data_IF_047442877360
#
_entry.id   IF_047442877360
#
_cell.length_a   1.000
_cell.length_b   1.000
_cell.length_c   1.000
_cell.angle_alpha   90.00
_cell.angle_beta   90.00
_cell.angle_gamma   90.00
#
_symmetry.space_group_name_H-M   'P 1'
#
loop_
_entity.id
_entity.type
_entity.pdbx_description
1 polymer ?
#
# COMPACT_ATOMS: atom_id res chain seq x y z
N UNK A 1 -11.60 7.39 -19.27
CA UNK A 1 -11.94 8.24 -20.71
C UNK A 1 -13.52 8.60 -20.43
N UNK A 2 -14.23 7.42 -20.23
CA UNK A 2 -15.90 7.71 -19.95
C UNK A 2 -15.84 8.39 -18.53
N UNK A 3 -15.46 8.61 -17.72
CA UNK A 3 -15.38 9.44 -16.37
C UNK A 3 -15.22 10.92 -17.00
N UNK A 4 -14.41 11.48 -18.19
CA UNK A 4 -14.44 12.93 -18.08
C UNK A 4 -15.97 13.25 -19.43
N UNK A 5 -16.27 12.10 -19.56
CA UNK A 5 -17.73 12.67 -20.57
C UNK A 5 -18.73 12.83 -19.46
N UNK A 6 -18.72 11.71 -18.39
CA UNK A 6 -19.70 11.95 -17.85
C UNK A 6 -20.24 13.02 -16.66
N UNK A 7 -19.11 13.54 -16.11
CA UNK A 7 -19.22 14.87 -15.50
C UNK A 7 -20.33 15.96 -16.39
N UNK A 8 -20.04 16.30 -17.60
CA UNK A 8 -20.56 17.33 -18.65
C UNK A 8 -22.07 16.65 -18.20
N UNK A 9 -22.41 15.57 -17.84
CA UNK A 9 -24.11 14.96 -17.48
C UNK A 9 -24.30 15.04 -16.03
N UNK A 10 -23.72 15.72 -15.13
CA UNK A 10 -23.83 15.92 -13.45
C UNK A 10 -25.01 17.18 -13.85
N UNK A 11 -25.91 16.83 -12.70
CA UNK A 11 -27.17 17.65 -12.85
C UNK A 11 -27.67 18.64 -11.33
N UNK A 12 -26.16 17.90 -10.51
CA UNK A 12 -26.73 18.48 -9.34
C UNK A 12 -25.88 19.72 -9.08
N UNK A 13 -26.14 20.39 -8.48
CA UNK A 13 -26.09 22.04 -8.34
C UNK A 13 -24.75 22.52 -7.36
N UNK A 14 -24.36 21.35 -6.66
CA UNK A 14 -22.74 21.17 -5.75
C UNK A 14 -22.07 20.04 -6.32
N UNK A 15 -20.95 20.01 -6.46
CA UNK A 15 -19.85 18.89 -6.39
C UNK A 15 -18.83 19.04 -5.07
N UNK A 16 -18.51 18.12 -4.18
CA UNK A 16 -17.47 18.16 -3.30
C UNK A 16 -16.43 17.85 -4.31
N UNK A 17 -15.17 18.74 -4.42
CA UNK A 17 -14.01 17.89 -4.58
C UNK A 17 -12.48 18.06 -3.32
N UNK A 18 -12.25 17.49 -3.52
CA UNK A 18 -10.73 17.41 -2.73
C UNK A 18 -9.51 17.78 -3.33
N UNK A 19 -9.50 19.12 -2.99
CA UNK A 19 -8.16 19.67 -3.65
C UNK A 19 -6.69 19.09 -3.84
N UNK A 20 -6.34 18.60 -2.79
CA UNK A 20 -5.63 17.43 -2.60
C UNK A 20 -5.21 16.27 -3.43
N UNK A 21 -6.46 15.98 -4.06
CA UNK A 21 -5.99 14.44 -4.62
C UNK A 21 -6.58 14.67 -6.25
N UNK A 22 -8.07 15.66 -6.14
CA UNK A 22 -8.82 14.91 -7.60
C UNK A 22 -7.88 16.38 -8.46
N UNK A 23 -7.34 15.36 -9.65
CA UNK A 23 -7.12 16.43 -10.74
C UNK A 23 -7.67 17.04 -11.29
N UNK A 24 -6.41 18.46 -12.09
CA UNK A 24 -7.17 19.56 -12.57
C UNK A 24 -8.46 19.35 -13.98
N UNK A 25 -8.13 18.50 -14.23
CA UNK A 25 -8.66 17.92 -16.31
C UNK A 25 -9.97 17.53 -15.00
N UNK A 26 -10.68 16.43 -14.18
CA UNK A 26 -11.73 16.57 -13.97
C UNK A 26 -12.44 17.57 -13.07
N UNK A 27 -11.99 18.45 -12.92
CA UNK A 27 -12.42 19.76 -12.21
C UNK A 27 -12.74 20.45 -13.65
N UNK A 28 -12.06 21.04 -14.43
CA UNK A 28 -12.63 21.53 -15.66
C UNK A 28 -13.48 20.92 -16.01
N UNK A 29 -13.60 19.91 -16.26
CA UNK A 29 -14.72 19.18 -17.04
C UNK A 29 -16.04 19.14 -16.32
N UNK A 30 -16.36 19.85 -15.06
CA UNK A 30 -17.10 20.10 -14.20
C UNK A 30 -18.41 21.27 -15.02
N UNK A 31 -19.45 20.97 -15.37
CA UNK A 31 -20.31 22.33 -16.06
C UNK A 31 -20.06 23.63 -15.02
N UNK A 32 -19.90 24.78 -15.72
CA UNK A 32 -19.80 25.70 -14.89
C UNK A 32 -20.91 26.28 -13.82
N UNK A 33 -22.20 25.70 -14.32
CA UNK A 33 -23.12 25.92 -12.99
C UNK A 33 -22.93 24.98 -11.96
N UNK A 34 -22.06 24.21 -11.82
CA UNK A 34 -21.99 23.57 -11.06
C UNK A 34 -21.11 24.44 -9.38
N UNK A 35 -21.32 24.38 -8.55
CA UNK A 35 -20.97 25.13 -7.47
C UNK A 35 -19.65 24.35 -6.67
N UNK A 36 -17.99 24.30 -6.88
CA UNK A 36 -17.78 23.03 -6.22
C UNK A 36 -17.60 23.67 -4.49
N UNK A 37 -17.97 22.92 -3.65
CA UNK A 37 -17.25 22.59 -2.44
C UNK A 37 -15.75 21.83 -2.53
N UNK A 38 -14.73 22.64 -2.01
CA UNK A 38 -13.66 22.48 -1.73
C UNK A 38 -13.91 21.84 -0.27
N UNK A 39 -13.16 20.67 0.19
CA UNK A 39 -13.19 19.96 1.46
C UNK A 39 -12.43 18.67 1.21
N UNK A 40 -11.85 17.80 1.91
CA UNK A 40 -10.98 16.55 2.43
C UNK A 40 -12.12 15.88 1.89
N UNK A 41 -11.92 14.42 1.51
CA UNK A 41 -12.83 13.55 1.31
C UNK A 41 -13.97 12.88 2.45
N UNK A 42 -14.81 12.74 2.52
CA UNK A 42 -15.35 12.49 3.90
C UNK A 42 -15.36 11.21 4.02
N UNK A 43 -14.82 9.73 3.26
CA UNK A 43 -14.78 8.36 3.86
C UNK A 43 -13.06 8.78 4.22
N UNK A 44 -12.02 10.05 4.05
CA UNK A 44 -10.77 9.58 4.57
C UNK A 44 -10.86 9.31 6.11
N UNK A 45 -11.60 10.14 7.24
CA UNK A 45 -11.79 10.10 8.85
C UNK A 45 -12.84 8.88 8.68
N UNK A 46 -13.49 8.34 7.51
CA UNK A 46 -14.17 6.97 7.98
C UNK A 46 -13.79 5.87 8.05
N UNK A 47 -12.60 5.43 6.97
CA UNK A 47 -11.87 4.19 6.91
C UNK A 47 -10.70 4.55 8.27
N UNK A 48 -10.37 6.03 8.70
CA UNK A 48 -9.16 5.93 10.32
C UNK A 48 -9.38 5.30 10.57
N UNK A 49 -10.77 5.14 11.66
CA UNK A 49 -11.42 4.42 12.47
C UNK A 49 -11.72 2.59 12.36
N UNK A 50 -11.06 1.88 12.56
CA UNK A 50 -11.42 0.35 12.23
C UNK A 50 -12.57 0.02 12.56
N UNK A 51 -13.58 -0.80 12.29
CA UNK A 51 -14.64 -1.81 12.69
C UNK A 51 -13.79 -2.70 13.26
N UNK A 52 -14.66 -3.45 14.45
CA UNK A 52 -14.53 -4.69 15.00
C UNK A 52 -13.99 -5.98 13.93
N UNK A 53 -14.42 -5.85 12.58
CA UNK A 53 -13.89 -6.60 11.51
C UNK A 53 -13.34 -6.57 11.39
N UNK A 54 -12.92 -5.28 11.05
CA UNK A 54 -11.14 -4.83 10.13
C UNK A 54 -10.25 -5.12 11.02
N UNK A 55 -10.23 -4.66 12.35
CA UNK A 55 -9.72 -5.47 13.24
C UNK A 55 -9.04 -6.71 13.53
N UNK A 56 -10.18 -7.77 13.82
CA UNK A 56 -10.10 -8.80 13.41
C UNK A 56 -9.23 -9.56 12.45
N UNK A 57 -9.51 -8.91 11.44
CA UNK A 57 -9.00 -9.42 9.90
C UNK A 57 -7.43 -8.65 9.64
N UNK A 58 -7.40 -7.59 10.33
CA UNK A 58 -5.94 -7.13 10.34
C UNK A 58 -5.16 -7.83 11.37
N UNK A 59 -5.68 -8.19 12.50
CA UNK A 59 -4.90 -9.29 13.48
C UNK A 59 -4.70 -10.23 12.72
N UNK A 60 -5.42 -11.32 12.32
CA UNK A 60 -5.40 -12.63 11.57
C UNK A 60 -4.06 -12.46 10.35
N UNK A 61 -4.01 -11.33 9.50
CA UNK A 61 -3.17 -10.91 8.49
C UNK A 61 -1.63 -10.96 9.43
N UNK A 62 -1.60 -10.29 10.58
CA UNK A 62 -0.22 -9.91 11.05
C UNK A 62 0.12 -11.65 11.61
N UNK A 63 -1.07 -12.51 11.75
CA UNK A 63 -0.38 -13.55 12.60
C UNK A 63 0.45 -14.78 11.69
N UNK A 64 -0.45 -14.44 10.48
CA UNK A 64 0.28 -15.05 9.15
C UNK A 64 1.72 -14.28 8.86
N UNK A 65 1.82 -13.22 8.88
CA UNK A 65 3.39 -12.65 8.73
C UNK A 65 4.40 -12.66 9.73
N UNK A 66 3.71 -12.98 10.77
CA UNK A 66 4.33 -13.35 12.00
C UNK A 66 5.30 -14.64 11.75
N UNK A 67 4.22 -15.85 11.34
CA UNK A 67 4.77 -17.12 11.03
C UNK A 67 5.64 -16.91 10.09
N UNK A 68 5.26 -15.81 8.71
CA UNK A 68 6.41 -16.00 7.97
C UNK A 68 7.82 -15.17 8.37
N UNK A 69 7.98 -14.41 8.82
CA UNK A 69 9.11 -13.69 9.25
C UNK A 69 9.99 -14.43 10.48
N UNK A 70 8.95 -15.25 11.11
CA UNK A 70 9.56 -16.06 12.01
C UNK A 70 10.61 -17.24 11.07
N UNK A 71 9.37 -17.99 10.07
CA UNK A 71 10.35 -18.90 9.39
C UNK A 71 11.51 -18.22 8.58
N UNK A 72 11.83 -17.08 8.30
CA UNK A 72 12.25 -15.95 7.27
C UNK A 72 13.35 -16.13 8.44
N UNK A 73 13.76 -15.48 9.63
CA UNK A 73 14.59 -15.70 10.96
C UNK A 73 15.27 -16.50 10.86
N UNK A 74 14.67 -17.59 11.32
CA UNK A 74 14.91 -19.24 11.39
C UNK A 74 16.23 -19.37 9.91
N UNK A 75 15.54 -19.25 8.66
CA UNK A 75 16.67 -19.48 7.40
C UNK A 75 17.82 -18.77 7.62
N UNK A 76 17.91 -17.41 7.65
CA UNK A 76 18.70 -16.58 7.93
C UNK A 76 19.96 -16.73 8.55
N UNK A 77 19.58 -17.21 10.04
CA UNK A 77 20.42 -17.81 11.10
C UNK A 77 20.94 -19.03 10.40
N UNK A 78 20.30 -20.06 10.26
CA UNK A 78 20.52 -21.24 9.65
C UNK A 78 21.52 -21.18 8.51
N UNK A 79 21.74 -20.44 7.52
CA UNK A 79 22.05 -20.21 5.94
C UNK A 79 22.65 -19.35 5.86
N UNK A 80 23.47 -18.24 6.81
CA UNK A 80 24.36 -17.15 6.75
C UNK A 80 25.68 -18.63 7.43
N UNK A 81 26.41 -17.72 6.50
CA UNK A 81 28.07 -18.37 6.42
C UNK A 81 28.22 -19.90 5.51
N UNK A 82 26.86 -20.30 5.61
CA UNK A 82 27.20 -21.19 4.41
C UNK A 82 27.21 -21.39 3.48
N UNK A 83 26.08 -20.36 2.34
CA UNK A 83 26.13 -19.92 1.46
C UNK A 83 25.97 -18.16 1.13
N UNK A 84 26.20 -17.84 -0.20
CA UNK A 84 25.68 -16.11 -0.05
C UNK A 84 24.77 -15.78 -0.03
N UNK A 85 24.29 -14.80 0.42
CA UNK A 85 23.00 -14.21 1.05
C UNK A 85 23.57 -12.98 0.64
N UNK A 86 22.37 -11.99 -0.65
CA UNK A 86 22.28 -10.73 -1.11
C UNK A 86 21.15 -10.65 -0.28
N UNK A 87 21.52 -8.58 -0.60
CA UNK A 87 20.06 -8.15 -0.19
C UNK A 87 19.14 -8.61 -0.75
N UNK A 88 19.33 -8.43 -2.01
CA UNK A 88 17.89 -9.15 -2.90
C UNK A 88 17.36 -10.27 -2.66
N UNK A 89 18.44 -11.66 -2.49
CA UNK A 89 18.15 -12.82 -1.94
C UNK A 89 17.76 -12.92 -0.79
N UNK A 90 17.64 -12.25 -0.14
CA UNK A 90 17.19 -12.41 1.26
C UNK A 90 15.32 -11.39 1.39
N UNK A 91 15.16 -10.62 0.77
CA UNK A 91 14.15 -9.97 0.27
C UNK A 91 12.99 -10.95 -0.68
N UNK A 92 13.93 -12.11 -1.35
CA UNK A 92 12.73 -12.88 -2.79
C UNK A 92 12.97 -14.47 -1.71
N UNK A 93 13.39 -14.51 -0.60
CA UNK A 93 13.27 -15.15 0.80
C UNK A 93 12.02 -15.21 1.50
N UNK A 94 12.13 -13.73 2.20
CA UNK A 94 10.95 -13.57 2.80
C UNK A 94 9.73 -13.41 2.10
N UNK A 95 9.78 -13.12 1.03
CA UNK A 95 8.43 -13.20 0.22
C UNK A 95 8.22 -14.25 -0.64
N UNK A 96 8.83 -15.26 -0.23
CA UNK A 96 8.71 -16.90 -0.44
C UNK A 96 7.67 -17.52 0.57
N UNK A 97 8.23 -17.17 1.94
CA UNK A 97 7.45 -17.43 2.95
C UNK A 97 6.22 -17.04 3.37
N UNK A 98 6.04 -15.58 2.77
CA UNK A 98 4.75 -14.81 2.65
C UNK A 98 3.73 -15.03 1.80
N UNK A 99 4.21 -15.95 0.72
CA UNK A 99 2.91 -16.33 -0.60
C UNK A 99 2.75 -17.68 -0.07
N UNK A 100 3.46 -17.99 1.24
CA UNK A 100 2.78 -19.37 1.76
C UNK A 100 1.45 -19.21 2.56
N UNK A 101 1.32 -18.18 3.01
CA UNK A 101 0.01 -17.83 3.66
C UNK A 101 -1.12 -18.20 2.73
N UNK A 102 -2.52 -18.64 2.91
CA UNK A 102 -3.52 -18.84 2.13
C UNK A 102 -4.34 -17.30 1.04
N UNK A 103 -4.03 -16.51 2.35
CA UNK A 103 -4.64 -15.32 1.77
C UNK A 103 -3.81 -14.45 1.20
N UNK A 104 -2.54 -14.72 0.80
CA UNK A 104 -1.52 -14.21 0.30
C UNK A 104 -2.07 -13.08 -1.09
N UNK A 105 -2.31 -11.82 -0.97
CA UNK A 105 -2.32 -11.28 -2.50
C UNK A 105 -0.78 -10.95 -3.35
N UNK A 106 -0.20 -9.50 -2.46
CA UNK A 106 1.00 -9.03 -3.35
C UNK A 106 1.21 -8.63 -1.79
N UNK A 107 3.10 -8.34 -2.08
CA UNK A 107 3.53 -7.33 -1.15
C UNK A 107 3.00 -5.94 -0.78
N UNK A 108 2.92 -5.22 0.47
CA UNK A 108 2.17 -3.53 0.25
C UNK A 108 3.14 -2.74 0.11
N UNK A 109 4.89 -3.11 -0.05
CA UNK A 109 5.27 -2.42 -0.64
C UNK A 109 6.51 -3.14 -0.82
N UNK A 110 7.40 -2.71 -1.96
CA UNK A 110 9.33 -3.28 -1.62
C UNK A 110 9.85 -3.45 -0.20
N UNK A 111 10.38 -4.87 -0.69
CA UNK A 111 11.08 -5.00 0.64
C UNK A 111 12.46 -4.02 1.15
N UNK A 112 12.77 -3.33 1.90
CA UNK A 112 13.93 -2.77 2.40
C UNK A 112 14.44 -3.59 2.90
N UNK A 113 15.13 -4.41 2.61
CA UNK A 113 16.35 -5.23 2.70
C UNK A 113 17.92 -4.83 2.58
N UNK A 114 18.43 -4.38 3.62
CA UNK A 114 19.51 -4.04 3.36
C UNK A 114 20.56 -3.80 4.49
N UNK A 115 22.12 -4.16 4.62
CA UNK A 115 23.26 -4.79 5.09
C UNK A 115 23.95 -3.45 5.58
N UNK A 116 24.94 -3.39 6.29
CA UNK A 116 25.43 -2.46 6.91
C UNK A 116 25.13 -0.76 6.58
N UNK A 117 26.31 -0.45 5.69
CA UNK A 117 25.98 1.19 5.14
C UNK A 117 24.48 1.53 4.53
N UNK A 118 24.07 0.32 3.48
CA UNK A 118 22.58 0.17 2.94
C UNK A 118 21.73 0.71 4.00
N UNK A 119 21.79 0.13 5.40
CA UNK A 119 20.87 0.03 6.49
C UNK A 119 20.82 1.24 6.90
N UNK A 120 21.58 2.32 6.76
CA UNK A 120 21.64 3.57 6.87
C UNK A 120 20.71 4.48 6.20
N UNK A 121 20.31 4.03 5.05
CA UNK A 121 19.50 4.64 4.14
C UNK A 121 18.17 4.63 4.56
N UNK A 122 17.01 5.54 4.43
CA UNK A 122 15.93 5.47 5.21
C UNK A 122 14.83 4.80 3.25
N UNK A 123 15.19 4.92 2.23
CA UNK A 123 14.81 4.53 1.01
C UNK A 123 15.50 3.71 0.52
N UNK A 124 16.00 2.88 1.04
CA UNK A 124 16.75 2.05 0.04
C UNK A 124 16.10 1.01 -0.23
N UNK A 125 16.69 0.52 -1.46
CA UNK A 125 15.55 -0.33 -2.72
C UNK A 125 17.12 -1.13 -3.14
N UNK A 126 17.23 -2.61 -3.07
CA UNK A 126 18.20 -3.04 -3.47
C UNK A 126 17.95 -3.59 -4.78
N UNK A 127 19.06 -2.50 -5.63
CA UNK A 127 19.02 -2.85 -7.06
C UNK A 127 19.16 -3.93 -7.80
N UNK A 128 17.81 -4.13 -8.74
CA UNK A 128 17.71 -5.47 -9.90
C UNK A 128 19.23 -4.84 -10.99
#
# INVERSE_FOLDING_TARGET
>A
EAIYSDLHHIDQKSVLIDPDVVNSELVNELPSSVTLIKKPNPTLLMKAVKNPTEIKNTEAAHIDDGVAVTRFIYWLKHTVGKEPITEMSAADKLLEFRKAADDFIEVSFDTISAYKENAALMHYEPGH
#
